data_IF_315915952314
#
_entry.id   IF_315915952314
#
_cell.length_a   1.000
_cell.length_b   1.000
_cell.length_c   1.000
_cell.angle_alpha   90.00
_cell.angle_beta   90.00
_cell.angle_gamma   90.00
#
_symmetry.space_group_name_H-M   'P 1'
#
loop_
_entity.id
_entity.type
_entity.pdbx_description
1 polymer ?
#
# COMPACT_ATOMS: atom_id res chain seq x y z
N UNK A 1 11.94 12.96 10.67
CA UNK A 1 11.42 13.15 9.81
C UNK A 1 11.39 11.93 8.59
N UNK A 2 10.16 11.22 8.42
CA UNK A 2 10.07 10.08 7.45
C UNK A 2 9.90 10.39 6.56
N UNK A 3 10.76 9.75 5.69
CA UNK A 3 11.22 9.59 4.28
C UNK A 3 10.61 8.06 3.88
N UNK A 4 9.77 7.83 4.26
CA UNK A 4 9.21 6.37 4.00
C UNK A 4 7.81 6.73 2.82
N UNK A 5 8.12 5.67 1.63
CA UNK A 5 6.94 5.58 1.11
C UNK A 5 5.91 4.07 1.25
N UNK A 6 4.78 3.84 1.52
CA UNK A 6 4.27 2.83 1.30
C UNK A 6 3.62 2.31 -0.10
N UNK A 7 3.74 1.25 0.20
CA UNK A 7 3.28 0.16 -1.33
C UNK A 7 2.34 -0.80 -1.25
N UNK A 8 1.12 -0.45 -1.63
CA UNK A 8 0.01 -1.39 -1.69
C UNK A 8 0.72 -2.31 -2.82
N UNK A 9 0.62 -3.62 -2.37
CA UNK A 9 1.24 -5.26 -2.78
C UNK A 9 -0.41 -5.80 -3.08
N UNK A 10 -0.40 -6.30 -4.12
CA UNK A 10 -1.64 -6.80 -4.05
C UNK A 10 -1.63 -8.40 -4.80
N UNK A 11 -1.97 -9.43 -4.29
CA UNK A 11 -1.65 -10.67 -4.69
C UNK A 11 -3.24 -11.41 -5.39
N UNK A 12 -3.23 -12.50 -6.33
CA UNK A 12 -4.29 -13.32 -6.50
C UNK A 12 -4.24 -14.59 -6.43
N UNK A 13 -4.78 -15.89 -5.58
CA UNK A 13 -4.53 -16.67 -5.48
C UNK A 13 -3.16 -16.96 -5.33
N UNK A 14 -2.90 -16.15 -4.45
CA UNK A 14 -1.54 -16.34 -3.74
C UNK A 14 -0.02 -16.03 -4.29
N UNK A 15 -0.43 -15.39 -5.63
CA UNK A 15 0.47 -14.99 -6.34
C UNK A 15 0.58 -13.28 -6.72
N UNK A 16 1.86 -12.74 -6.59
CA UNK A 16 1.47 -11.24 -6.66
C UNK A 16 1.12 -11.00 -7.98
N UNK A 17 0.53 -9.96 -8.17
CA UNK A 17 -0.20 -9.28 -9.20
C UNK A 17 0.88 -8.03 -9.72
N UNK A 18 1.56 -8.27 -11.11
CA UNK A 18 2.31 -7.59 -11.68
C UNK A 18 2.39 -6.34 -11.13
N UNK A 19 1.39 -5.23 -11.01
CA UNK A 19 1.29 -4.37 -10.75
C UNK A 19 1.79 -3.65 -8.92
N UNK A 20 1.85 -4.70 -8.47
CA UNK A 20 2.47 -4.51 -6.98
C UNK A 20 4.48 -4.05 -7.47
N UNK A 21 4.77 -4.64 -8.83
CA UNK A 21 6.25 -4.26 -9.00
C UNK A 21 6.56 -3.24 -9.82
N UNK A 22 5.46 -2.51 -10.47
CA UNK A 22 4.87 -1.19 -10.79
C UNK A 22 4.61 -0.47 -9.55
N UNK A 23 3.86 -0.26 -8.79
CA UNK A 23 3.88 0.49 -7.85
C UNK A 23 5.00 0.63 -6.88
N UNK A 24 5.61 -0.54 -6.88
CA UNK A 24 7.25 -0.66 -5.70
C UNK A 24 7.81 0.31 -7.26
N UNK A 25 8.26 0.62 -8.34
CA UNK A 25 8.91 1.42 -9.12
C UNK A 25 8.46 3.10 -8.72
N UNK A 26 7.00 3.00 -8.93
CA UNK A 26 6.64 4.21 -8.88
C UNK A 26 7.02 4.98 -7.62
N UNK A 27 6.68 4.32 -6.54
CA UNK A 27 7.68 4.25 -4.83
C UNK A 27 9.00 4.84 -5.00
N UNK A 28 9.63 4.18 -5.81
CA UNK A 28 11.11 4.43 -5.81
C UNK A 28 11.54 5.75 -6.52
N UNK A 29 10.61 5.86 -7.44
CA UNK A 29 10.66 7.52 -8.02
C UNK A 29 10.26 8.59 -7.28
N UNK A 30 9.47 8.11 -5.75
CA UNK A 30 9.48 9.86 -5.05
C UNK A 30 10.41 9.52 -3.91
N UNK A 31 11.17 8.48 -3.78
CA UNK A 31 12.51 8.59 -2.86
C UNK A 31 12.16 7.89 -1.54
N UNK A 32 12.97 7.75 -1.10
CA UNK A 32 13.07 7.62 0.66
C UNK A 32 13.19 5.96 1.04
N UNK A 33 12.72 5.48 2.03
CA UNK A 33 12.42 4.14 1.77
C UNK A 33 11.08 3.62 1.24
N UNK A 34 11.35 2.19 0.58
CA UNK A 34 10.30 1.84 0.11
C UNK A 34 9.73 0.74 1.09
N UNK A 35 8.58 0.75 1.67
CA UNK A 35 8.23 -0.53 2.48
C UNK A 35 6.62 -0.76 1.68
N UNK A 36 7.26 -2.01 1.12
CA UNK A 36 5.57 -2.45 0.81
C UNK A 36 5.09 -3.41 1.62
N UNK A 37 3.39 -3.23 0.90
CA UNK A 37 2.55 -3.48 2.21
C UNK A 37 1.43 -4.75 1.94
N UNK A 38 1.52 -6.16 2.57
CA UNK A 38 0.92 -6.92 2.07
C UNK A 38 0.08 -7.52 3.26
N UNK A 39 -1.23 -7.14 2.72
CA UNK A 39 -2.69 -7.56 3.29
C UNK A 39 -3.37 -9.08 2.52
N UNK A 40 -3.34 -10.01 3.61
CA UNK A 40 -4.35 -10.88 2.94
C UNK A 40 -3.96 -12.18 3.94
N UNK A 41 -4.74 -13.77 3.91
CA UNK A 41 -4.45 -14.66 4.45
C UNK A 41 -3.01 -15.61 4.05
N UNK A 42 -2.27 -16.14 4.31
CA UNK A 42 -0.70 -17.34 3.97
C UNK A 42 0.12 -15.69 2.58
N UNK A 43 -0.15 -14.55 2.61
CA UNK A 43 0.85 -13.95 1.73
C UNK A 43 2.35 -13.63 2.16
N UNK A 44 2.80 -13.95 3.30
CA UNK A 44 4.11 -14.25 3.95
C UNK A 44 5.36 -14.40 2.79
N UNK A 45 5.02 -15.81 2.12
CA UNK A 45 5.66 -16.76 1.11
C UNK A 45 6.12 -15.63 0.10
N UNK A 46 5.52 -14.79 -0.05
CA UNK A 46 6.11 -14.07 -1.62
C UNK A 46 6.61 -12.27 -0.89
N UNK A 47 6.80 -12.63 0.13
CA UNK A 47 7.58 -11.32 0.84
C UNK A 47 8.74 -10.68 0.08
N UNK A 48 9.54 -11.96 0.05
CA UNK A 48 11.23 -11.96 -0.87
C UNK A 48 11.00 -11.39 -2.28
N UNK A 49 10.30 -11.84 -3.21
CA UNK A 49 9.90 -11.37 -4.40
C UNK A 49 9.25 -10.26 -4.41
N UNK A 50 8.53 -8.95 -3.33
CA UNK A 50 8.64 -7.81 -3.26
C UNK A 50 9.81 -6.87 -3.10
N UNK A 51 10.94 -7.54 -2.17
CA UNK A 51 12.49 -7.12 -1.68
C UNK A 51 13.14 -7.22 -3.10
N UNK A 52 13.22 -8.42 -3.58
CA UNK A 52 13.90 -8.66 -4.95
C UNK A 52 13.98 -7.61 -6.10
N UNK A 53 12.27 -7.24 -5.75
CA UNK A 53 11.87 -5.88 -7.04
C UNK A 53 12.12 -4.68 -6.42
N UNK A 54 12.73 -4.31 -5.61
CA UNK A 54 13.30 -3.36 -4.93
C UNK A 54 12.77 -2.26 -3.96
N UNK A 55 11.35 -3.31 -2.94
CA UNK A 55 11.22 -3.05 -1.40
C UNK A 55 12.47 -3.12 -0.82
N UNK A 56 12.55 -1.73 -0.07
CA UNK A 56 13.45 -1.57 0.94
C UNK A 56 12.72 -2.87 2.34
N UNK A 57 11.59 -2.92 2.43
CA UNK A 57 11.03 -3.32 3.50
C UNK A 57 9.82 -3.95 3.43
N UNK A 58 9.24 -5.37 3.79
CA UNK A 58 8.06 -5.95 3.55
C UNK A 58 7.47 -6.20 4.90
N UNK A 59 6.04 -5.49 5.28
CA UNK A 59 5.20 -5.28 6.41
C UNK A 59 3.81 -5.85 5.94
N UNK A 60 4.02 -7.12 6.25
CA UNK A 60 2.73 -8.16 5.91
C UNK A 60 1.63 -8.44 7.59
N UNK A 61 0.42 -8.02 6.91
CA UNK A 61 -0.55 -8.23 7.52
C UNK A 61 -1.89 -9.37 7.62
N UNK A 62 -1.43 -10.18 7.92
CA UNK A 62 -1.92 -11.50 7.53
C UNK A 62 -3.41 -11.92 8.59
N UNK A 63 -4.54 -12.58 8.23
CA UNK A 63 -5.23 -12.84 9.32
C UNK A 63 -6.21 -13.80 7.98
N UNK A 64 -7.06 -14.64 8.83
CA UNK A 64 -8.30 -15.49 7.77
C UNK A 64 -8.85 -14.51 7.13
N UNK A 65 -9.48 -13.93 8.12
CA UNK A 65 -10.52 -12.88 7.28
C UNK A 65 -10.02 -11.87 6.35
N UNK A 66 -8.88 -11.96 5.90
CA UNK A 66 -7.94 -11.07 4.84
C UNK A 66 -7.91 -12.25 3.32
N UNK A 67 -8.16 -13.24 3.77
CA UNK A 67 -8.38 -13.90 2.58
C UNK A 67 -9.04 -13.56 1.52
N UNK A 68 -10.22 -12.67 1.47
CA UNK A 68 -10.81 -11.82 0.32
C UNK A 68 -10.75 -10.40 0.42
N UNK A 69 -10.83 -9.77 -0.46
CA UNK A 69 -10.33 -8.77 -0.38
C UNK A 69 -12.19 -7.63 0.09
N UNK A 70 -12.28 -7.30 1.15
CA UNK A 70 -13.28 -6.57 2.06
C UNK A 70 -13.16 -4.72 1.85
N UNK A 71 -13.27 -3.98 1.79
CA UNK A 71 -13.04 -2.94 1.60
C UNK A 71 -12.99 -2.55 3.33
N UNK A 72 -13.71 -2.76 4.07
CA UNK A 72 -13.52 -2.18 5.64
C UNK A 72 -12.17 -3.06 6.46
N UNK A 73 -12.00 -4.35 6.03
CA UNK A 73 -10.62 -5.03 6.53
C UNK A 73 -9.51 -4.64 5.92
N UNK A 74 -9.77 -4.59 5.07
CA UNK A 74 -8.52 -3.75 4.30
C UNK A 74 -7.29 -2.35 4.66
N UNK A 75 -9.33 -1.67 4.81
CA UNK A 75 -8.79 -0.13 5.32
C UNK A 75 -7.93 -0.15 6.75
N UNK A 76 -8.66 -1.13 7.82
CA UNK A 76 -8.50 -1.16 8.83
C UNK A 76 -6.71 -1.69 9.09
N UNK A 77 -6.92 -2.18 7.97
CA UNK A 77 -5.24 -3.38 8.12
C UNK A 77 -4.38 -2.41 7.57
N UNK A 78 -4.79 -1.40 6.39
CA UNK A 78 -3.47 -0.28 5.90
C UNK A 78 -3.42 0.75 7.33
N UNK A 79 -4.45 1.33 7.68
CA UNK A 79 -4.25 2.35 8.53
C UNK A 79 -3.52 2.07 9.62
N UNK A 80 -3.35 0.57 10.05
CA UNK A 80 -2.79 0.00 11.22
C UNK A 80 -1.10 0.44 10.76
N UNK A 81 -0.81 0.10 9.56
CA UNK A 81 0.60 0.28 8.79
C UNK A 81 0.67 1.62 8.69
N UNK A 82 0.04 2.29 8.63
CA UNK A 82 0.09 4.06 8.35
C UNK A 82 0.24 4.50 9.62
N UNK A 83 -0.33 4.16 10.81
CA UNK A 83 -0.25 4.52 12.04
C UNK A 83 1.28 4.37 12.88
N UNK A 84 1.83 3.11 12.25
CA UNK A 84 3.09 2.57 12.65
C UNK A 84 4.12 3.00 11.99
N UNK A 85 3.83 3.24 10.85
CA UNK A 85 5.31 3.80 9.84
C UNK A 85 5.48 5.28 9.68
N UNK A 86 4.03 5.97 9.65
CA UNK A 86 3.93 7.34 9.35
C UNK A 86 4.72 7.61 8.00
N UNK A 87 4.25 7.23 7.33
CA UNK A 87 4.81 7.46 5.27
C UNK A 87 4.07 8.80 4.85
N UNK A 88 5.14 9.69 3.92
CA UNK A 88 5.23 10.33 3.37
C UNK A 88 4.35 10.60 2.46
N UNK A 89 4.33 9.32 1.65
CA UNK A 89 3.51 8.66 0.52
C UNK A 89 2.95 7.74 0.59
N UNK A 90 1.76 7.39 -0.42
CA UNK A 90 1.03 5.74 0.11
C UNK A 90 0.56 5.98 -1.91
N UNK A 91 1.22 4.83 -2.42
CA UNK A 91 1.21 4.36 -3.81
C UNK A 91 0.01 3.33 -4.11
N UNK A 92 -0.72 3.60 -4.51
CA UNK A 92 -1.84 2.28 -4.88
C UNK A 92 -1.56 1.73 -6.07
N UNK A 93 -1.93 0.52 -6.71
CA UNK A 93 -2.14 0.21 -8.04
C UNK A 93 -3.32 0.99 -8.79
N UNK A 94 -3.42 1.35 -9.99
CA UNK A 94 -4.63 1.57 -10.51
C UNK A 94 -5.45 0.06 -11.23
N UNK A 95 -6.19 -0.40 -10.07
CA UNK A 95 -6.78 -1.84 -10.16
C UNK A 95 -8.28 -1.68 -9.16
N UNK A 96 -9.08 -1.80 -10.12
CA UNK A 96 -10.27 -1.70 -8.71
C UNK A 96 -10.14 -2.13 -7.84
N UNK A 97 -9.43 -2.95 -7.05
CA UNK A 97 -8.92 -3.02 -5.12
C UNK A 97 -8.21 -1.32 -4.44
N UNK A 98 -7.43 -0.81 -6.06
CA UNK A 98 -6.67 0.31 -5.50
C UNK A 98 -7.40 1.27 -5.36
N UNK A 99 -8.28 1.63 -7.07
CA UNK A 99 -9.57 2.76 -6.89
C UNK A 99 -10.30 2.71 -5.52
N UNK A 100 -10.97 1.50 -5.06
CA UNK A 100 -11.64 1.44 -4.08
C UNK A 100 -11.10 1.53 -2.68
N UNK A 101 -9.93 1.11 -2.60
CA UNK A 101 -9.47 1.23 -0.78
C UNK A 101 -8.69 2.78 -1.16
N UNK A 102 -8.61 3.21 -1.90
CA UNK A 102 -7.51 4.49 -2.05
C UNK A 102 -7.89 6.43 -1.54
N UNK A 103 -9.71 6.06 -2.36
CA UNK A 103 -10.48 7.23 -1.16
C UNK A 103 -11.05 6.88 0.26
N UNK A 104 -11.01 5.74 0.21
CA UNK A 104 -11.05 5.63 1.76
C UNK A 104 -10.21 5.80 2.82
N UNK A 105 -9.14 5.63 2.52
CA UNK A 105 -7.52 5.48 3.38
C UNK A 105 -7.37 7.19 3.15
N UNK A 106 -7.73 8.09 1.85
CA UNK A 106 -7.66 9.62 2.19
C UNK A 106 -8.27 9.89 2.85
N UNK A 107 -9.59 9.60 2.98
CA UNK A 107 -10.95 10.21 3.80
C UNK A 107 -10.53 10.13 4.72
N UNK A 108 -10.08 8.60 5.59
CA UNK A 108 -9.65 8.27 6.68
C UNK A 108 -7.84 9.17 7.68
N UNK A 109 -7.19 10.05 6.59
CA UNK A 109 -6.42 10.35 6.44
C UNK A 109 -6.70 12.09 7.57
N UNK A 110 -7.66 13.04 6.53
CA UNK A 110 -8.04 14.08 6.32
C UNK A 110 -9.13 14.04 7.76
N UNK A 111 -9.82 12.72 8.25
CA UNK A 111 -10.67 12.96 9.58
C UNK A 111 -9.78 12.98 10.52
N UNK A 112 -8.70 13.57 10.72
CA UNK A 112 -7.89 13.92 12.40
C UNK A 112 -6.20 13.07 12.61
N UNK A 113 -6.40 11.78 11.74
CA UNK A 113 -5.17 11.02 12.43
C UNK A 113 -4.35 11.74 11.35
N UNK A 114 -3.62 11.86 9.80
CA UNK A 114 -3.14 12.96 9.64
C UNK A 114 -4.06 13.84 8.49
N UNK A 115 -3.51 15.15 9.22
CA UNK A 115 -4.12 16.19 8.29
C UNK A 115 -3.91 16.60 7.22
N UNK A 116 -2.77 16.69 6.72
CA UNK A 116 -2.09 16.87 5.61
C UNK A 116 -2.35 16.53 4.60
N UNK A 117 -3.54 15.48 3.88
CA UNK A 117 -3.27 15.08 2.57
C UNK A 117 -3.92 16.25 1.52
N UNK A 118 -3.18 16.26 0.62
CA UNK A 118 -3.44 17.41 -0.56
C UNK A 118 -3.69 16.89 -2.01
N UNK A 119 -3.50 15.77 -2.17
CA UNK A 119 -3.82 15.22 -3.17
C UNK A 119 -3.73 13.77 -3.42
N UNK A 120 -4.32 13.31 -4.76
CA UNK A 120 -4.32 11.93 -5.13
C UNK A 120 -3.96 12.37 -6.76
N UNK A 121 -2.58 12.04 -7.00
CA UNK A 121 -1.72 11.65 -8.18
C UNK A 121 -2.21 10.44 -9.29
N UNK A 122 -2.65 10.47 -10.21
CA UNK A 122 -2.57 8.81 -10.75
C UNK A 122 -2.17 9.34 -11.77
N UNK A 123 -0.74 8.25 -12.62
CA UNK A 123 0.05 8.36 -13.16
C UNK A 123 0.07 6.94 -14.17
N UNK A 124 -0.15 7.07 -14.73
CA UNK A 124 -0.14 5.40 -15.92
C UNK A 124 -1.14 4.12 -14.87
N UNK A 125 -0.34 3.20 -14.30
CA UNK A 125 -1.33 2.48 -13.52
C UNK A 125 -1.01 2.83 -12.25
N UNK A 126 -0.93 3.46 -11.85
CA UNK A 126 -0.41 3.85 -10.44
C UNK A 126 -0.86 5.08 -9.40
N UNK A 127 -1.84 4.79 -8.05
CA UNK A 127 -2.07 6.44 -8.02
C UNK A 127 -1.04 6.65 -6.56
N UNK A 128 -1.03 7.89 -6.48
CA UNK A 128 -0.35 8.28 -5.67
C UNK A 128 -0.96 9.16 -4.01
N UNK A 129 -0.71 8.39 -2.87
CA UNK A 129 -1.49 9.90 -1.93
C UNK A 129 -0.28 10.68 -1.29
N UNK A 130 -0.41 11.75 -1.73
CA UNK A 130 0.82 12.59 -0.73
C UNK A 130 0.26 13.53 0.08
N UNK A 131 0.94 13.53 1.27
CA UNK A 131 0.48 14.03 3.03
C UNK A 131 1.25 15.52 2.68
#
# INVERSE_FOLDING_TARGET
>A
MSNKVLVLAETREGILRNVSFEAIAAGKKIGGEVVSVLIGDGVAGVANELIANGADRVVTVEHPHLKAYTSDGFSQALMAVVEQEKPEAIVFGHTALGKDLAPKIASKLQSGLISDVTEIEGEGDDAVFIR
#
